data_IF_349950844931
#
_entry.id   IF_349950844931
#
_cell.length_a   1.000
_cell.length_b   1.000
_cell.length_c   1.000
_cell.angle_alpha   90.00
_cell.angle_beta   90.00
_cell.angle_gamma   90.00
#
_symmetry.space_group_name_H-M   'P 1'
#
loop_
_entity.id
_entity.type
_entity.pdbx_description
1 polymer ?
#
# COMPACT_ATOMS: atom_id res chain seq x y z
N UNK A 1 -10.62 -19.16 -1.77
CA UNK A 1 -8.78 -19.21 -2.46
C UNK A 1 -8.83 -17.59 -2.33
N UNK A 2 -7.37 -17.27 -2.01
CA UNK A 2 -6.42 -16.08 -1.64
C UNK A 2 -6.50 -15.62 -3.19
N UNK A 3 -6.27 -14.38 -3.05
CA UNK A 3 -6.26 -13.22 -4.22
C UNK A 3 -5.03 -13.08 -4.38
N UNK A 4 -4.36 -14.17 -5.59
CA UNK A 4 -3.16 -13.68 -6.40
C UNK A 4 -2.27 -11.93 -6.29
N UNK A 5 -1.71 -12.09 -5.71
CA UNK A 5 -0.19 -10.72 -5.87
C UNK A 5 -1.00 -9.79 -7.14
N UNK A 6 -0.75 -10.63 -8.09
CA UNK A 6 -1.23 -9.79 -9.81
C UNK A 6 -2.52 -9.08 -9.95
N UNK A 7 -3.55 -10.04 -9.37
CA UNK A 7 -5.07 -9.80 -9.37
C UNK A 7 -4.78 -8.43 -8.22
N UNK A 8 -4.52 -8.62 -6.88
CA UNK A 8 -4.73 -7.29 -5.80
C UNK A 8 -3.89 -6.67 -6.52
N UNK A 9 -2.85 -6.14 -7.25
CA UNK A 9 -2.91 -5.43 -7.63
C UNK A 9 -3.03 -4.50 -8.70
N UNK A 10 -3.57 -5.18 -9.74
CA UNK A 10 -4.56 -4.94 -11.37
C UNK A 10 -6.27 -4.37 -10.26
N UNK A 11 -6.10 -5.08 -9.01
CA UNK A 11 -7.50 -4.42 -8.32
C UNK A 11 -7.01 -1.98 -7.87
N UNK A 12 -5.75 -2.37 -7.70
CA UNK A 12 -5.47 -1.63 -6.95
C UNK A 12 -5.29 -0.03 -8.25
N UNK A 13 -4.84 -0.57 -9.28
CA UNK A 13 -4.88 -0.25 -10.18
C UNK A 13 -5.99 0.80 -10.86
N UNK A 14 -6.87 0.13 -10.69
CA UNK A 14 -8.36 1.44 -10.67
C UNK A 14 -8.81 2.01 -10.12
N UNK A 15 -7.84 2.66 -9.08
CA UNK A 15 -8.02 3.44 -8.34
C UNK A 15 -6.98 4.80 -8.56
N UNK A 16 -7.24 6.01 -9.47
CA UNK A 16 -6.28 6.66 -9.27
C UNK A 16 -5.55 7.13 -8.48
N UNK A 17 -6.16 7.26 -7.15
CA UNK A 17 -5.36 7.81 -5.84
C UNK A 17 -4.28 6.55 -5.71
N UNK A 18 -4.67 5.26 -6.17
CA UNK A 18 -3.24 4.43 -5.69
C UNK A 18 -1.92 4.46 -6.17
N UNK A 19 -1.77 5.14 -7.51
CA UNK A 19 -0.19 5.97 -7.89
C UNK A 19 0.87 5.82 -6.70
N UNK A 20 0.65 6.58 -6.09
CA UNK A 20 1.99 7.10 -4.77
C UNK A 20 2.00 5.38 -3.85
N UNK A 21 1.38 4.35 -3.98
CA UNK A 21 1.27 3.42 -3.13
C UNK A 21 1.49 1.94 -3.84
N UNK A 22 1.88 2.09 -5.37
CA UNK A 22 1.51 0.44 -6.59
C UNK A 22 2.74 0.10 -6.40
N UNK A 23 3.87 0.37 -6.58
CA UNK A 23 4.97 -0.14 -6.70
C UNK A 23 5.12 -1.03 -5.32
N UNK A 24 5.44 -0.02 -4.23
CA UNK A 24 5.75 -0.48 -2.85
C UNK A 24 4.78 -1.99 -2.33
N UNK A 25 2.95 -1.33 -2.37
CA UNK A 25 2.55 -3.02 -2.16
C UNK A 25 2.93 -3.75 -2.65
N UNK A 26 3.00 -3.93 -4.76
CA UNK A 26 3.52 -5.08 -5.57
C UNK A 26 4.55 -5.49 -4.90
N UNK A 27 5.30 -4.90 -4.68
CA UNK A 27 6.98 -5.42 -3.85
C UNK A 27 6.76 -5.99 -2.33
N UNK A 28 5.70 -5.76 -1.40
CA UNK A 28 5.95 -6.30 0.02
C UNK A 28 4.71 -7.25 -0.25
N UNK A 29 3.58 -7.76 -1.00
CA UNK A 29 2.75 -8.71 -1.30
C UNK A 29 3.72 -10.13 -1.69
N UNK A 30 4.79 -9.16 -2.98
CA UNK A 30 5.85 -10.23 -3.69
C UNK A 30 6.32 -10.95 -2.66
N UNK A 31 7.27 -10.36 -1.81
CA UNK A 31 8.08 -10.83 -0.78
C UNK A 31 6.66 -11.75 0.25
N UNK A 32 5.43 -11.43 0.61
CA UNK A 32 4.57 -12.17 1.50
C UNK A 32 4.54 -13.42 0.90
N UNK A 33 4.14 -13.21 -0.45
CA UNK A 33 3.94 -14.69 -1.27
C UNK A 33 5.14 -15.72 -1.05
N UNK A 34 6.64 -15.20 -0.92
CA UNK A 34 8.03 -15.94 -1.10
C UNK A 34 7.31 -16.98 0.48
N UNK A 35 7.43 -15.75 1.49
CA UNK A 35 7.63 -16.52 3.13
C UNK A 35 6.26 -17.18 3.13
N UNK A 36 4.94 -16.91 2.46
CA UNK A 36 4.13 -18.00 2.79
C UNK A 36 3.76 -19.08 1.86
N UNK A 37 4.34 -19.30 0.94
CA UNK A 37 4.97 -20.65 0.29
C UNK A 37 6.39 -21.20 0.19
N UNK A 38 6.94 -20.76 0.25
CA UNK A 38 8.40 -21.31 0.36
C UNK A 38 8.70 -22.02 2.31
N UNK A 39 7.90 -22.04 2.94
CA UNK A 39 8.41 -22.17 4.38
C UNK A 39 9.57 -21.50 4.80
N UNK A 40 9.83 -20.17 4.28
CA UNK A 40 10.89 -19.44 4.32
C UNK A 40 11.18 -18.64 5.30
N UNK A 41 11.94 -18.46 6.43
CA UNK A 41 12.34 -17.08 7.32
C UNK A 41 12.89 -15.90 6.71
N UNK A 42 12.32 -15.21 6.40
CA UNK A 42 13.24 -14.36 5.73
C UNK A 42 14.45 -13.64 6.45
N UNK A 43 15.78 -13.64 6.01
CA UNK A 43 16.78 -12.57 6.53
C UNK A 43 15.96 -11.43 7.10
N UNK A 44 17.00 -10.98 8.38
CA UNK A 44 16.32 -10.05 9.14
C UNK A 44 15.95 -9.04 8.16
N UNK A 45 16.95 -8.28 7.76
CA UNK A 45 17.51 -7.44 6.62
C UNK A 45 16.10 -7.28 5.68
N UNK A 46 15.37 -8.10 4.86
CA UNK A 46 14.00 -8.62 4.29
C UNK A 46 12.96 -8.46 5.25
N UNK A 47 12.96 -8.55 6.40
CA UNK A 47 11.66 -8.81 7.30
C UNK A 47 12.31 -6.67 7.87
N UNK A 48 12.91 -6.42 8.44
CA UNK A 48 12.80 -5.07 8.52
C UNK A 48 12.31 -4.06 6.61
N UNK A 49 12.87 -4.25 5.72
CA UNK A 49 12.12 -3.96 4.52
C UNK A 49 11.14 -4.47 4.50
N UNK A 50 10.02 -5.42 4.42
CA UNK A 50 8.78 -5.18 4.07
C UNK A 50 7.91 -4.67 5.35
N UNK A 51 8.48 -4.26 6.74
CA UNK A 51 7.95 -3.65 8.04
C UNK A 51 7.94 -2.07 7.03
N UNK A 52 9.53 -1.67 6.86
CA UNK A 52 9.67 0.35 5.93
C UNK A 52 8.28 0.14 4.93
N UNK A 53 8.13 -0.67 4.17
CA UNK A 53 7.23 -0.62 3.24
C UNK A 53 5.57 -0.67 3.83
N UNK A 54 5.36 -1.37 4.56
CA UNK A 54 4.13 -1.21 5.24
C UNK A 54 3.75 -0.09 5.77
N UNK A 55 4.74 0.30 6.64
CA UNK A 55 4.22 1.34 7.22
C UNK A 55 4.50 2.88 6.08
N UNK A 56 5.40 2.89 5.12
CA UNK A 56 5.19 3.71 4.00
C UNK A 56 3.99 3.82 2.73
N UNK A 57 3.05 2.18 3.02
CA UNK A 57 2.28 2.17 2.45
C UNK A 57 0.78 2.70 3.44
N UNK A 58 0.70 2.42 4.84
CA UNK A 58 0.23 3.32 5.64
C UNK A 58 0.14 4.75 5.49
N UNK A 59 1.32 4.84 5.85
CA UNK A 59 1.76 6.55 5.58
C UNK A 59 0.88 7.43 4.56
N UNK A 60 1.08 6.89 3.07
CA UNK A 60 0.70 7.73 1.59
C UNK A 60 -0.72 7.18 1.92
N UNK A 61 -1.24 6.01 2.39
CA UNK A 61 -3.01 6.17 2.19
C UNK A 61 -3.73 6.66 3.53
N UNK A 62 -2.96 7.07 4.18
CA UNK A 62 -3.42 8.09 5.40
C UNK A 62 -4.15 9.30 4.90
N UNK A 63 -5.58 9.09 5.16
CA UNK A 63 -6.25 10.35 4.92
C UNK A 63 -5.71 11.83 5.40
N UNK A 64 -5.21 12.67 4.35
CA UNK A 64 -4.79 14.21 4.39
C UNK A 64 -6.26 14.98 5.43
N UNK A 65 -5.30 15.69 6.39
CA UNK A 65 -6.43 16.15 6.69
C UNK A 65 -6.72 17.74 6.13
N UNK A 66 -6.96 17.77 4.81
CA UNK A 66 -7.14 18.60 3.96
C UNK A 66 -8.24 18.16 2.71
N UNK A 67 -9.50 18.34 2.94
CA UNK A 67 -10.87 17.56 2.42
C UNK A 67 -12.14 17.32 2.77
N UNK A 68 -12.36 17.86 3.96
CA UNK A 68 -13.66 18.90 4.42
C UNK A 68 -13.65 20.02 4.93
N UNK A 69 -14.30 20.86 4.08
CA UNK A 69 -13.91 22.21 4.07
C UNK A 69 -14.09 23.10 3.09
N UNK A 70 -15.79 22.91 2.33
CA UNK A 70 -15.90 23.78 1.44
C UNK A 70 -16.06 24.98 2.19
N UNK A 71 -15.05 26.26 2.02
CA UNK A 71 -15.50 27.44 2.32
C UNK A 71 -16.64 28.03 0.62
N UNK A 72 -17.20 27.69 0.60
CA UNK A 72 -18.42 29.29 0.20
C UNK A 72 -18.16 30.47 0.81
N UNK A 73 -18.10 30.95 -0.42
CA UNK A 73 -18.31 32.88 -0.03
C UNK A 73 -19.55 32.88 0.86
N UNK A 74 -19.01 33.62 1.86
CA UNK A 74 -20.14 34.79 2.06
C UNK A 74 -19.13 36.40 2.77
N UNK A 75 -19.28 37.31 2.33
CA UNK A 75 -19.29 38.58 2.87
C UNK A 75 -18.00 38.89 3.52
N UNK A 76 -17.51 40.08 3.06
CA UNK A 76 -17.81 41.67 3.33
C UNK A 76 -17.07 42.55 2.25
#
# INVERSE_FOLDING_TARGET
>A
MELPTSEAVELLKKHPESGPVLDVTYNFLSNADLVKFAKYTPLDSVNEEMMKQAYEIVRKTAPTEAGDGKEAESDV
#
